data_IF_858877798154
#
_entry.id   IF_858877798154
#
_cell.length_a   1.000
_cell.length_b   1.000
_cell.length_c   1.000
_cell.angle_alpha   90.00
_cell.angle_beta   90.00
_cell.angle_gamma   90.00
#
_symmetry.space_group_name_H-M   'P 1'
#
loop_
_entity.id
_entity.type
_entity.pdbx_description
1 polymer ?
#
# COMPACT_ATOMS: atom_id res chain seq x y z
N UNK A 1 -5.68 17.06 -5.13
CA UNK A 1 -4.22 16.38 -4.52
C UNK A 1 -4.75 15.03 -5.18
N UNK A 2 -3.06 13.79 -5.03
CA UNK A 2 -3.40 12.78 -5.62
C UNK A 2 -3.14 11.36 -4.41
N UNK A 3 -4.04 10.83 -4.08
CA UNK A 3 -4.81 10.19 -3.37
C UNK A 3 -3.66 8.90 -3.41
N UNK A 4 -2.92 8.16 -3.93
CA UNK A 4 -1.97 7.79 -4.15
C UNK A 4 -0.41 8.36 -4.24
N UNK A 5 0.17 7.58 -3.22
CA UNK A 5 1.98 8.13 -4.00
C UNK A 5 2.42 6.75 -4.40
N UNK A 6 3.06 6.48 -5.00
CA UNK A 6 3.98 5.49 -5.49
C UNK A 6 5.75 6.28 -5.85
N UNK A 7 6.27 5.18 -5.01
CA UNK A 7 7.92 5.64 -4.68
C UNK A 7 8.43 4.47 -5.22
N UNK A 8 9.91 4.55 -5.61
CA UNK A 8 11.00 3.43 -5.32
C UNK A 8 12.22 3.81 -5.19
N UNK A 9 12.85 3.30 -4.71
CA UNK A 9 14.20 3.61 -4.38
C UNK A 9 15.22 2.16 -3.83
N UNK A 10 16.47 2.46 -4.41
CA UNK A 10 17.68 1.84 -4.28
C UNK A 10 17.88 1.93 -2.54
N UNK A 11 18.45 0.84 -2.11
CA UNK A 11 18.87 0.61 -0.78
C UNK A 11 20.50 0.14 -0.93
N UNK A 12 21.11 0.49 0.25
CA UNK A 12 22.39 0.16 0.57
C UNK A 12 23.12 -1.03 0.27
N UNK A 13 22.07 -1.71 0.06
CA UNK A 13 22.58 -3.28 -0.01
C UNK A 13 21.97 -3.40 -1.61
N UNK A 14 21.65 -2.63 -2.20
CA UNK A 14 21.41 -2.98 -3.91
C UNK A 14 20.24 -3.65 -4.19
N UNK A 15 19.08 -3.55 -2.96
CA UNK A 15 17.68 -3.91 -3.11
C UNK A 15 16.81 -2.82 -3.63
N UNK A 16 15.88 -3.04 -4.63
CA UNK A 16 15.27 -2.39 -5.21
C UNK A 16 13.77 -2.26 -4.00
N UNK A 17 13.47 -1.10 -3.46
CA UNK A 17 12.36 -0.99 -2.60
C UNK A 17 10.82 -0.11 -3.25
N UNK A 18 9.96 -0.68 -3.91
CA UNK A 18 8.61 0.09 -4.21
C UNK A 18 7.81 -0.12 -2.95
N UNK A 19 6.98 0.56 -2.85
CA UNK A 19 5.92 1.27 -1.89
C UNK A 19 4.74 1.92 -2.76
N UNK A 20 3.70 1.59 -2.28
CA UNK A 20 2.18 3.03 -2.82
C UNK A 20 1.88 3.06 -1.56
N UNK A 21 1.67 4.22 -1.49
CA UNK A 21 1.12 5.20 -0.11
C UNK A 21 -0.28 5.62 -0.44
N UNK A 22 -1.35 5.37 0.68
CA UNK A 22 -2.31 5.49 0.10
C UNK A 22 -2.83 6.33 1.51
N UNK A 23 -3.19 7.53 1.42
CA UNK A 23 -3.87 8.77 2.90
C UNK A 23 -5.48 8.52 2.05
N UNK A 24 -5.91 8.48 3.55
CA UNK A 24 -7.12 8.76 3.71
C UNK A 24 -8.11 7.16 2.92
N UNK A 25 -7.63 5.96 3.12
CA UNK A 25 -8.17 5.10 3.09
C UNK A 25 -9.52 4.63 3.03
N UNK A 26 -10.13 4.06 1.90
CA UNK A 26 -11.33 3.66 1.88
C UNK A 26 -11.95 2.32 1.58
N UNK A 27 -13.09 1.84 2.39
CA UNK A 27 -12.99 0.00 1.67
C UNK A 27 -13.11 -0.32 0.13
N UNK A 28 -13.16 1.00 -0.39
CA UNK A 28 -13.42 0.63 -1.66
C UNK A 28 -11.23 0.63 -2.32
N UNK A 29 -10.58 0.98 -1.31
CA UNK A 29 -9.30 0.67 -1.77
C UNK A 29 -8.86 -1.13 -1.20
N UNK A 30 -9.40 -1.81 -0.53
CA UNK A 30 -9.48 -2.81 -0.37
C UNK A 30 -9.18 -3.64 -2.24
N UNK A 31 -8.62 -4.65 -1.85
CA UNK A 31 -8.43 -5.49 -3.06
C UNK A 31 -6.86 -6.23 -3.10
N UNK A 32 -6.33 -6.51 -4.62
CA UNK A 32 -5.09 -7.81 -4.67
C UNK A 32 -4.43 -6.98 -4.97
N UNK A 33 -3.31 -6.05 -4.36
CA UNK A 33 -2.35 -5.72 -4.91
C UNK A 33 -0.51 -6.42 -5.16
N UNK A 34 -0.81 -6.48 -6.81
CA UNK A 34 0.12 -6.71 -7.27
C UNK A 34 1.86 -6.17 -7.90
N UNK A 35 2.34 -6.24 -7.67
CA UNK A 35 3.68 -6.09 -7.75
C UNK A 35 4.52 -7.03 -9.03
N UNK A 36 4.85 -6.02 -10.32
CA UNK A 36 5.33 -6.50 -11.47
C UNK A 36 7.00 -6.23 -11.17
N UNK A 37 7.71 -6.81 -11.10
CA UNK A 37 9.46 -6.95 -11.41
C UNK A 37 9.94 -7.13 -12.75
N UNK A 38 10.34 -6.52 -13.49
CA UNK A 38 11.18 -6.55 -15.07
C UNK A 38 12.46 -6.18 -14.89
N UNK A 39 13.78 -7.32 -15.22
CA UNK A 39 14.99 -6.55 -15.17
C UNK A 39 15.54 -7.58 -16.74
N UNK A 40 16.73 -7.67 -16.79
CA UNK A 40 17.55 -8.18 -17.84
C UNK A 40 17.05 -9.46 -17.98
N UNK A 41 17.25 -10.01 -16.61
CA UNK A 41 16.89 -11.81 -16.34
C UNK A 41 15.94 -11.80 -16.85
N UNK A 42 15.09 -11.21 -16.57
CA UNK A 42 12.73 -11.99 -16.74
C UNK A 42 12.57 -11.10 -16.13
N UNK A 43 10.99 -11.48 -15.48
CA UNK A 43 10.13 -11.06 -14.88
C UNK A 43 9.54 -12.02 -13.56
N UNK A 44 9.22 -11.45 -12.72
CA UNK A 44 8.91 -11.19 -10.99
C UNK A 44 7.16 -11.04 -11.02
N UNK A 45 6.48 -12.05 -10.39
CA UNK A 45 5.28 -11.39 -9.91
C UNK A 45 4.61 -11.44 -8.50
N UNK A 46 4.33 -10.53 -7.31
CA UNK A 46 3.74 -10.93 -6.49
C UNK A 46 2.97 -10.25 -6.13
N UNK A 47 1.55 -10.87 -5.53
CA UNK A 47 0.39 -10.47 -4.96
C UNK A 47 0.31 -10.62 -3.58
N UNK A 48 -0.56 -10.01 -2.97
CA UNK A 48 -0.62 -9.56 -1.66
C UNK A 48 -2.13 -9.25 -1.62
N UNK A 49 -3.44 -9.62 -0.98
CA UNK A 49 -4.51 -9.52 -0.66
C UNK A 49 -4.11 -8.21 0.77
N UNK A 50 -4.89 -6.67 0.13
CA UNK A 50 -5.08 -5.24 1.49
C UNK A 50 -6.49 -6.01 2.08
N UNK A 51 -7.06 -6.21 2.93
CA UNK A 51 -8.16 -6.21 3.90
C UNK A 51 -8.86 -4.64 4.25
N UNK A 52 -9.38 -3.37 4.10
CA UNK A 52 -9.94 -2.46 4.22
C UNK A 52 -11.44 -2.55 4.62
N UNK A 53 -11.63 -2.60 6.08
CA UNK A 53 -12.96 -3.06 7.00
C UNK A 53 -13.49 -1.54 7.53
N UNK A 54 -14.53 -1.33 6.74
CA UNK A 54 -15.32 0.16 7.25
C UNK A 54 -15.96 0.22 8.62
N UNK A 55 -16.09 1.63 9.21
CA UNK A 55 -17.16 1.11 9.94
C UNK A 55 -18.39 1.81 9.51
N UNK A 56 -19.73 0.99 9.66
CA UNK A 56 -20.92 1.31 9.69
C UNK A 56 -21.73 2.46 9.93
N UNK A 57 -22.11 3.48 9.71
CA UNK A 57 -22.49 4.87 10.24
C UNK A 57 -23.36 4.89 11.35
N UNK A 58 -22.93 3.76 12.81
CA UNK A 58 -23.83 4.10 14.15
C UNK A 58 -23.15 4.14 14.80
N UNK A 59 -22.18 4.95 14.66
CA UNK A 59 -21.10 5.26 15.80
C UNK A 59 -20.15 6.67 15.65
N UNK A 60 -20.80 7.36 14.78
CA UNK A 60 -19.69 8.58 14.20
C UNK A 60 -20.06 9.43 15.10
N UNK A 61 -20.76 9.64 16.81
CA UNK A 61 -21.27 10.76 17.50
C UNK A 61 -20.15 10.72 18.27
N UNK A 62 -18.70 9.79 18.81
CA UNK A 62 -18.45 9.55 19.72
C UNK A 62 -16.87 9.93 19.17
N UNK A 63 -16.22 10.36 18.25
CA UNK A 63 -14.90 10.56 17.95
C UNK A 63 -14.66 11.56 16.75
N UNK A 64 -14.93 12.73 17.57
CA UNK A 64 -14.18 14.14 17.27
C UNK A 64 -12.67 13.43 17.40
N UNK A 65 -11.79 13.82 16.19
CA UNK A 65 -10.47 13.76 15.86
C UNK A 65 -9.90 12.47 15.98
N UNK A 66 -10.36 11.88 15.14
CA UNK A 66 -8.85 11.26 14.95
C UNK A 66 -9.17 10.16 13.01
N UNK A 67 -8.72 11.29 12.49
CA UNK A 67 -7.53 11.21 11.06
C UNK A 67 -6.68 10.66 11.86
N UNK A 68 -6.79 9.22 11.38
CA UNK A 68 -5.91 8.26 11.76
C UNK A 68 -5.55 8.37 9.96
N UNK A 69 -4.17 9.03 9.75
CA UNK A 69 -3.42 8.69 8.91
C UNK A 69 -2.86 7.20 8.98
N UNK A 70 -3.57 6.72 8.39
CA UNK A 70 -3.50 5.24 8.25
C UNK A 70 -2.83 5.49 7.06
N UNK A 71 -1.30 5.07 7.30
CA UNK A 71 -0.07 5.11 5.64
C UNK A 71 -0.23 3.87 5.76
N UNK A 72 -0.63 2.94 4.69
CA UNK A 72 -0.26 1.86 4.44
C UNK A 72 1.23 1.40 3.72
N UNK A 73 2.35 0.93 4.32
CA UNK A 73 3.12 0.77 3.29
C UNK A 73 2.92 -0.66 2.86
N UNK A 74 2.85 -0.66 1.72
CA UNK A 74 3.18 -2.30 1.04
C UNK A 74 4.55 -1.76 0.53
N UNK A 75 5.53 -2.57 1.42
CA UNK A 75 6.62 -3.36 1.09
C UNK A 75 6.50 -4.46 0.49
N UNK A 76 7.16 -4.58 -1.04
CA UNK A 76 7.25 -6.21 -1.56
C UNK A 76 9.20 -6.11 -1.80
N UNK A 77 9.59 -7.27 -1.44
CA UNK A 77 10.70 -7.38 -1.02
C UNK A 77 11.46 -8.17 -2.33
N UNK A 78 12.43 -8.48 -2.56
CA UNK A 78 12.21 -9.23 -3.76
C UNK A 78 13.38 -10.47 -2.80
N UNK A 79 12.90 -11.83 -2.25
CA UNK A 79 13.55 -12.99 -2.01
C UNK A 79 13.64 -13.36 -3.01
N UNK A 80 15.29 -13.26 -3.93
CA UNK A 80 16.35 -13.81 -4.31
C UNK A 80 16.15 -16.06 -3.86
#
# INVERSE_FOLDING_TARGET
MKRFLIGQYANVYGDVISHVNITSVRVEDGGEFECLFENRAGKARHAARLNIYGTFLLYSLLTHDNYLHHIIMIYMDKKT
#
